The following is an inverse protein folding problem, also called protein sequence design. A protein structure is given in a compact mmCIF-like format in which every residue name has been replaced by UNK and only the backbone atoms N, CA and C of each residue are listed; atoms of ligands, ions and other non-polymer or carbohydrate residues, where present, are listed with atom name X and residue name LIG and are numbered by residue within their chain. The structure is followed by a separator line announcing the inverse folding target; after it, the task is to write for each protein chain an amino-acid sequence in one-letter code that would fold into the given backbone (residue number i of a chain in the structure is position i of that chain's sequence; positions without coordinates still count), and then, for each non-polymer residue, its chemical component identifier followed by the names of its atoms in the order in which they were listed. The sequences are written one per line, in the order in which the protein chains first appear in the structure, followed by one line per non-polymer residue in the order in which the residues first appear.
data_IF_470694265994
#
_entry.id   IF_470694265994
#
_cell.length_a   1.000
_cell.length_b   1.000
_cell.length_c   1.000
_cell.angle_alpha   90.00
_cell.angle_beta   90.00
_cell.angle_gamma   90.00
#
_symmetry.space_group_name_H-M   'P 1'
#
loop_
_entity.id
_entity.type
_entity.pdbx_description
1 polymer ?
#
# COMPACT_ATOMS: atom_id res chain seq x y z
N UNK A 1 -7.06 15.62 -5.34
CA UNK A 1 -7.88 14.54 -5.90
C UNK A 1 -8.08 14.04 -4.40
N UNK A 2 -8.79 12.79 -3.63
CA UNK A 2 -8.57 12.26 -2.36
C UNK A 2 -8.00 11.35 -2.44
N UNK A 3 -7.04 11.02 -1.28
CA UNK A 3 -6.31 9.38 -1.07
C UNK A 3 -7.73 8.93 -0.39
N UNK A 4 -8.11 7.61 -0.57
CA UNK A 4 -9.01 6.48 0.49
C UNK A 4 -7.77 5.33 0.28
N UNK A 5 -7.89 5.24 1.97
CA UNK A 5 -7.11 3.57 2.89
C UNK A 5 -7.99 2.99 3.02
N UNK A 6 -8.12 1.80 2.20
CA UNK A 6 -9.04 0.40 3.14
C UNK A 6 -8.38 -0.02 3.92
N UNK A 7 -8.52 -0.43 5.21
CA UNK A 7 -7.55 -1.41 6.60
C UNK A 7 -8.53 -2.27 7.00
N UNK A 8 -7.84 -2.99 7.55
CA UNK A 8 -8.12 -3.58 8.37
C UNK A 8 -8.14 -3.83 9.87
N UNK A 9 -8.72 -3.95 10.62
CA UNK A 9 -8.23 -3.99 12.05
C UNK A 9 -7.42 -4.48 12.76
N UNK A 10 -6.73 -4.13 13.52
CA UNK A 10 -5.21 -4.40 13.98
C UNK A 10 -4.01 -4.46 13.05
N UNK A 11 -4.20 -3.79 11.80
CA UNK A 11 -3.32 -3.84 10.82
C UNK A 11 -1.99 -2.82 11.32
N UNK A 12 -1.11 -3.90 11.07
CA UNK A 12 0.38 -2.49 11.54
C UNK A 12 0.89 -2.36 10.10
N UNK A 13 0.78 -3.00 9.29
CA UNK A 13 1.01 -2.29 7.72
C UNK A 13 0.17 -1.56 7.40
N UNK A 14 -1.62 -0.90 7.86
CA UNK A 14 -1.93 -0.03 7.43
C UNK A 14 -1.67 1.35 8.34
N UNK A 15 -1.26 1.02 9.39
CA UNK A 15 -0.62 1.97 10.49
C UNK A 15 0.35 2.67 9.67
N UNK A 16 1.88 1.83 9.52
CA UNK A 16 2.83 2.81 8.61
C UNK A 16 2.25 3.48 7.81
N UNK A 17 1.39 3.28 7.16
CA UNK A 17 0.77 4.19 5.77
C UNK A 17 -0.17 5.33 6.42
N UNK A 18 -0.43 5.04 7.46
CA UNK A 18 -1.17 6.18 7.90
C UNK A 18 -0.30 6.96 8.61
N UNK A 19 0.79 6.83 9.17
CA UNK A 19 1.56 7.62 9.80
C UNK A 19 2.47 8.18 8.78
N UNK A 20 3.02 7.45 7.57
CA UNK A 20 3.72 8.60 6.23
C UNK A 20 3.05 9.28 6.13
N UNK A 21 1.74 9.09 5.69
CA UNK A 21 0.92 10.60 5.16
C UNK A 21 0.71 11.29 6.17
N UNK A 22 0.71 11.10 7.29
CA UNK A 22 0.38 12.50 8.53
C UNK A 22 1.47 13.02 8.63
N UNK A 23 3.03 12.05 8.67
CA UNK A 23 3.79 13.28 8.71
C UNK A 23 4.32 14.34 7.37
N UNK A 24 3.66 13.43 6.48
CA UNK A 24 3.55 14.66 5.64
C UNK A 24 2.56 15.87 5.09
N UNK A 25 1.58 15.85 6.56
CA UNK A 25 0.34 16.61 6.03
C UNK A 25 -0.43 16.32 4.85
N UNK A 26 -0.44 14.84 4.23
CA UNK A 26 -1.48 14.27 3.16
C UNK A 26 -2.90 14.25 3.64
N UNK A 27 -3.72 14.75 3.19
CA UNK A 27 -5.08 14.37 3.67
C UNK A 27 -5.86 12.86 3.24
N UNK A 28 -6.32 11.98 3.71
CA UNK A 28 -6.93 11.07 3.26
C UNK A 28 -8.32 10.33 4.34
N UNK A 29 -9.23 9.78 3.32
CA UNK A 29 -9.88 9.04 4.26
C UNK A 29 -9.67 7.92 4.33
N UNK A 30 -10.21 6.90 5.27
CA UNK A 30 -9.87 5.36 5.42
C UNK A 30 -11.16 4.72 6.55
N UNK A 31 -11.23 3.58 5.16
CA UNK A 31 -12.69 2.90 5.54
C UNK A 31 -12.06 1.43 6.31
N UNK A 32 -12.32 0.78 7.40
CA UNK A 32 -12.01 -0.23 7.97
C UNK A 32 -13.34 -1.50 7.50
N UNK A 33 -12.36 -2.60 6.93
CA UNK A 33 -13.26 -3.79 5.89
C UNK A 33 -14.45 -4.78 6.64
N UNK A 34 -14.25 -4.18 8.39
CA UNK A 34 -14.89 -4.59 9.31
C UNK A 34 -16.26 -3.70 9.75
N UNK A 35 -16.05 -2.29 10.14
CA UNK A 35 -16.52 -1.82 10.44
C UNK A 35 -17.25 -0.93 9.44
N UNK A 36 -16.67 -0.89 8.24
CA UNK A 36 -17.19 -0.03 7.14
C UNK A 36 -17.50 -1.32 5.99
N UNK A 37 -17.94 -2.28 6.45
CA UNK A 37 -18.21 -3.50 5.74
C UNK A 37 -19.14 -3.29 4.05
N UNK A 38 -20.14 -2.36 4.31
CA UNK A 38 -20.42 -2.32 3.53
C UNK A 38 -20.36 -1.08 2.23
N UNK A 39 -19.00 -0.25 2.56
CA UNK A 39 -18.76 0.88 1.86
C UNK A 39 -17.54 0.45 1.16
N UNK A 40 -16.81 -0.82 1.90
CA UNK A 40 -15.63 -1.86 1.62
C UNK A 40 -16.58 -2.66 0.41
N UNK A 41 -17.40 -3.39 0.58
CA UNK A 41 -17.96 -4.57 0.05
C UNK A 41 -18.16 -3.99 -1.51
N UNK A 42 -19.16 -2.66 -1.30
CA UNK A 42 -19.07 -1.60 -2.77
C UNK A 42 -17.84 -1.70 -3.24
N UNK A 43 -17.19 -0.73 -2.88
CA UNK A 43 -15.95 -0.45 -3.49
C UNK A 43 -15.19 -1.75 -4.07
N UNK A 44 -15.15 -3.11 -3.14
CA UNK A 44 -14.53 -4.06 -3.92
C UNK A 44 -14.90 -4.68 -4.86
N UNK A 45 -16.25 -4.88 -5.08
CA UNK A 45 -17.08 -5.15 -6.41
C UNK A 45 -16.94 -4.25 -7.31
N UNK A 46 -17.09 -3.29 -7.41
CA UNK A 46 -16.67 -2.09 -8.26
C UNK A 46 -15.14 -2.53 -9.25
N UNK A 47 -14.10 -2.42 -8.09
CA UNK A 47 -12.99 -2.60 -8.10
C UNK A 47 -12.35 -4.27 -8.70
N UNK A 48 -13.02 -4.93 -8.45
CA UNK A 48 -12.02 -6.41 -8.50
C UNK A 48 -11.55 -6.98 -9.24
N UNK A 49 -11.51 -6.66 -10.52
CA UNK A 49 -10.41 -6.66 -10.97
C UNK A 49 -9.03 -6.55 -11.04
N UNK A 50 -8.66 -5.16 -10.13
CA UNK A 50 -7.50 -4.65 -9.88
C UNK A 50 -7.28 -4.42 -8.10
N UNK A 51 -8.47 -5.37 -7.50
CA UNK A 51 -7.93 -5.79 -6.30
C UNK A 51 -7.23 -7.35 -6.34
N UNK A 52 -5.78 -7.37 -5.93
CA UNK A 52 -5.48 -8.96 -5.84
C UNK A 52 -5.57 -9.88 -4.30
N UNK A 53 -5.96 -10.83 -4.49
CA UNK A 53 -6.93 -11.97 -3.27
C UNK A 53 -6.09 -13.07 -3.21
N UNK A 54 -5.51 -13.41 -2.31
CA UNK A 54 -5.15 -14.81 -1.99
C UNK A 54 -6.47 -15.74 -1.53
N UNK A 55 -5.89 -17.13 -1.01
CA UNK A 55 -6.50 -17.57 -0.49
C UNK A 55 -7.07 -17.53 1.42
N UNK A 56 -6.19 -16.40 1.69
CA UNK A 56 -6.54 -16.20 3.28
C UNK A 56 -7.17 -14.47 3.03
N UNK A 57 -7.21 -14.40 1.73
CA UNK A 57 -8.45 -12.84 1.46
C UNK A 57 -8.02 -11.76 1.02
N UNK A 58 -8.12 -10.87 1.02
CA UNK A 58 -7.56 -9.36 0.76
C UNK A 58 -6.26 -9.09 1.15
N UNK A 59 -5.43 -8.67 0.34
CA UNK A 59 -4.29 -7.98 1.41
C UNK A 59 -4.52 -6.53 1.51
N UNK A 60 -4.49 -6.04 2.90
CA UNK A 60 -4.69 -4.71 3.41
C UNK A 60 -3.19 -4.12 3.66
N UNK A 61 -2.73 -2.93 3.57
CA UNK A 61 -3.71 -1.84 2.93
C UNK A 61 -4.30 -1.48 1.92
N UNK A 62 -5.21 -1.18 1.55
CA UNK A 62 -5.60 -1.07 0.05
C UNK A 62 -5.42 1.02 0.15
N UNK A 63 -4.51 0.84 -1.15
CA UNK A 63 -4.72 2.76 -1.42
C UNK A 63 -5.68 3.01 -2.81
N UNK A 64 -6.42 3.65 -2.68
CA UNK A 64 -6.85 4.42 -4.48
C UNK A 64 -6.90 5.81 -3.89
N UNK A 65 -6.30 6.75 -5.00
CA UNK A 65 -6.13 8.23 -5.14
C UNK A 65 -7.17 8.60 -6.52
N UNK A 66 -7.82 7.52 -6.90
CA UNK A 66 -8.23 8.13 -7.60
C UNK A 66 -7.63 7.63 -9.46
N UNK A 67 -6.73 7.25 -9.42
CA UNK A 67 -5.99 6.89 -10.39
C UNK A 67 -5.24 6.06 -10.54
N UNK A 68 -4.97 5.42 -9.18
CA UNK A 68 -4.06 4.11 -8.92
C UNK A 68 -4.48 3.14 -7.89
N UNK A 69 -4.71 2.48 -8.09
CA UNK A 69 -5.20 0.99 -7.05
C UNK A 69 -3.94 0.55 -6.77
N UNK A 70 -3.82 0.60 -5.39
CA UNK A 70 -2.04 0.30 -4.81
C UNK A 70 -3.04 -0.80 -3.67
N UNK A 71 -1.88 -2.20 -3.68
CA UNK A 71 -2.15 -2.88 -2.55
C UNK A 71 -0.36 -3.25 -1.66
N UNK A 72 -0.49 -3.34 -0.51
CA UNK A 72 0.52 -3.43 0.94
C UNK A 72 1.24 -2.63 0.31
N UNK A 73 1.72 -2.02 1.79
CA UNK A 73 2.58 -1.37 2.83
C UNK A 73 3.85 -0.52 1.51
N UNK A 74 4.74 -2.05 0.93
CA UNK A 74 6.12 -1.37 0.03
C UNK A 74 5.52 -0.60 -0.80
N UNK A 75 4.69 -1.73 -1.67
CA UNK A 75 3.95 -0.65 -3.15
C UNK A 75 3.09 0.51 -2.89
N UNK A 76 2.28 0.69 -1.75
CA UNK A 76 2.13 2.22 -1.70
C UNK A 76 2.92 2.95 -1.33
N UNK A 77 3.85 2.82 -0.17
CA UNK A 77 5.37 3.93 0.14
C UNK A 77 5.64 3.80 -1.11
N UNK A 78 6.23 3.12 -1.94
CA UNK A 78 7.01 3.24 -3.15
C UNK A 78 6.01 4.26 -4.29
N UNK A 79 5.01 4.21 -4.22
CA UNK A 79 3.99 5.07 -5.22
C UNK A 79 4.03 6.27 -4.74
N UNK A 80 4.29 6.75 -3.15
CA UNK A 80 4.40 8.13 -2.76
C UNK A 80 5.52 8.36 -2.55
N UNK A 81 6.80 7.97 -2.64
CA UNK A 81 7.96 8.39 -2.88
C UNK A 81 8.22 8.75 -3.97
N UNK A 82 8.23 8.00 -4.90
CA UNK A 82 8.59 8.02 -6.29
C UNK A 82 7.37 7.93 -7.49
N UNK A 83 5.84 8.23 -6.85
CA UNK A 83 5.51 7.91 -8.62
C UNK A 83 4.98 5.83 -8.96
N UNK A 84 5.36 6.03 -10.23
CA UNK A 84 5.48 4.63 -10.89
C UNK A 84 7.28 4.15 -10.70
N UNK A 85 8.06 4.98 -10.26
CA UNK A 85 9.35 5.08 -10.59
C UNK A 85 9.75 3.46 -10.04
N UNK A 86 9.78 3.57 -8.92
CA UNK A 86 10.00 2.29 -7.85
C UNK A 86 9.08 0.98 -8.04
N UNK A 87 8.34 1.14 -9.08
CA UNK A 87 7.37 -0.14 -9.26
C UNK A 87 8.77 -1.64 -10.20
N UNK A 88 9.60 -0.51 -10.80
CA UNK A 88 10.53 -1.56 -11.35
C UNK A 88 11.25 -2.35 -10.28
N UNK A 89 11.37 -2.27 -8.88
CA UNK A 89 12.11 -2.75 -7.80
C UNK A 89 11.43 -2.93 -6.82
N UNK A 90 9.97 -2.46 -6.64
CA UNK A 90 9.27 -2.80 -5.80
C UNK A 90 7.94 -3.82 -5.71
N UNK A 91 7.50 -4.92 -5.31
CA UNK A 91 6.58 -5.58 -5.95
C UNK A 91 5.82 -5.63 -4.68
N UNK A 92 4.05 -6.17 -4.23
CA UNK A 92 3.87 -6.77 -3.23
C UNK A 92 4.42 -7.76 -3.18
N UNK A 93 4.49 -8.01 -1.55
CA UNK A 93 4.60 -8.93 -0.63
C UNK A 93 4.10 -9.99 -1.03
N UNK A 94 4.68 -11.23 -1.23
CA UNK A 94 4.22 -12.60 -1.69
C UNK A 94 4.53 -13.62 0.00
N UNK A 95 5.06 -12.68 1.06
CA UNK A 95 5.05 -13.63 2.66
C UNK A 95 3.82 -13.33 3.54
N UNK A 96 3.34 -13.69 4.26
CA UNK A 96 2.87 -13.85 5.33
C UNK A 96 3.40 -13.89 6.44
N UNK A 97 2.91 -13.26 7.40
CA UNK A 97 3.22 -13.49 9.00
C UNK A 97 4.42 -12.53 9.30
N UNK A 98 4.79 -11.40 8.59
CA UNK A 98 6.06 -10.28 9.34
C UNK A 98 7.01 -10.33 8.59
N UNK A 99 7.33 -11.11 7.95
CA UNK A 99 8.27 -10.56 6.84
C UNK A 99 8.04 -10.24 5.22
N UNK A 100 8.82 -8.85 5.31
CA UNK A 100 8.19 -8.24 3.95
C UNK A 100 9.51 -8.81 2.60
N UNK A 101 8.72 -8.57 1.40
CA UNK A 101 9.08 -9.30 0.30
C UNK A 101 8.89 -8.49 -0.75
N UNK A 102 9.11 -8.74 -1.57
CA UNK A 102 8.79 -8.02 -3.25
C UNK A 102 10.11 -6.70 -3.23
N UNK A 103 11.32 -6.70 -2.58
CA UNK A 103 12.21 -5.67 -2.59
C UNK A 103 13.47 -5.95 -3.31
N UNK A 104 13.66 -5.86 -4.63
CA UNK A 104 15.21 -5.95 -5.37
C UNK A 104 15.57 -4.93 -5.99
N UNK A 105 17.12 -4.51 -5.19
CA UNK A 105 17.95 -3.17 -4.89
C UNK A 105 18.49 -3.44 -6.29
N UNK A 106 18.65 -4.65 -6.89
CA UNK A 106 19.35 -4.78 -8.43
C UNK A 106 18.61 -3.86 -9.07
N UNK A 107 17.44 -3.88 -9.42
CA UNK A 107 16.50 -3.32 -10.34
C UNK A 107 16.04 -2.08 -9.68
N UNK A 108 16.37 -1.67 -8.86
CA UNK A 108 16.49 -0.48 -8.54
C UNK A 108 17.09 0.54 -9.81
N UNK A 109 16.09 1.89 -9.82
CA UNK A 109 16.46 2.74 -11.26
C UNK A 109 17.30 3.73 -10.19
N UNK A 110 18.41 4.33 -11.34
CA UNK A 110 19.15 5.10 -10.97
C UNK A 110 19.04 6.21 -10.44
N UNK A 111 19.21 7.16 -9.24
CA UNK A 111 18.73 8.36 -8.72
C UNK A 111 17.52 7.83 -7.81
N UNK A 112 17.27 6.78 -7.70
CA UNK A 112 15.34 6.45 -6.79
C UNK A 112 16.42 5.53 -5.36
N UNK A 113 17.91 5.83 -4.89
CA UNK A 113 18.33 5.00 -3.90
C UNK A 113 17.99 5.85 -3.02
N UNK A 114 17.54 6.97 -2.28
CA UNK A 114 17.13 7.62 -1.57
C UNK A 114 16.16 7.37 -1.05
N UNK A 115 15.05 7.26 -2.20
CA UNK A 115 13.60 6.66 -1.67
C UNK A 115 14.03 5.22 -1.98
N UNK A 116 14.52 4.82 -2.20
CA UNK A 116 14.36 3.12 -2.35
C UNK A 116 14.96 2.66 -0.49
N UNK A 117 16.12 3.20 -0.33
CA UNK A 117 16.37 3.33 1.36
C UNK A 117 15.65 4.13 2.53
N UNK A 118 14.28 4.96 1.93
CA UNK A 118 13.79 5.69 3.08
C UNK A 118 12.46 4.64 3.16
N UNK A 119 12.21 3.97 2.10
CA UNK A 119 11.25 2.80 1.98
C UNK A 119 11.55 1.85 2.62
N UNK A 120 12.39 1.24 2.68
CA UNK A 120 13.30 0.08 3.81
C UNK A 120 13.26 0.54 5.21
N UNK A 121 13.43 1.74 5.37
CA UNK A 121 13.72 2.27 7.08
C UNK A 121 12.06 2.05 7.07
N UNK A 122 11.14 2.75 6.35
CA UNK A 122 9.62 2.61 6.95
C UNK A 122 9.35 1.19 6.99
N UNK A 123 9.68 0.08 6.81
CA UNK A 123 8.83 -1.23 6.58
C UNK A 123 9.74 -2.03 7.84
N UNK A 124 11.02 -1.69 8.34
CA UNK A 124 11.57 -1.89 9.21
C UNK A 124 11.30 -1.73 10.77
#
# INVERSE_FOLDING_TARGET
MSITLYTAPDCLRCKIVKEFLAERGQEYTSFDFKEDKDIFNKYYRANRSSIYRNPEGVEFPIFDDGQVIKQGTGEILAYLLSGRVLEACVTRSELLHGWISGLNVSACPAGQEDNFVTLVRLLA
#
